data_IF_923939876952
#
_entry.id   IF_923939876952
#
_cell.length_a   1.000
_cell.length_b   1.000
_cell.length_c   1.000
_cell.angle_alpha   90.00
_cell.angle_beta   90.00
_cell.angle_gamma   90.00
#
_symmetry.space_group_name_H-M   'P 1'
#
loop_
_entity.id
_entity.type
_entity.pdbx_description
1 polymer ?
#
# COMPACT_ATOMS: atom_id res chain seq x y z
N UNK A 1 -15.38 -6.81 6.88
CA UNK A 1 -14.58 -7.50 6.16
C UNK A 1 -14.90 -9.23 6.47
N UNK A 2 -15.25 -10.08 5.79
CA UNK A 2 -13.91 -10.41 4.77
C UNK A 2 -14.15 -10.58 3.23
N UNK A 3 -15.68 -10.55 3.03
CA UNK A 3 -16.04 -11.03 1.73
C UNK A 3 -15.53 -10.15 0.05
N UNK A 4 -15.19 -8.63 0.75
CA UNK A 4 -14.63 -7.63 -0.10
C UNK A 4 -13.35 -7.78 -0.14
N UNK A 5 -12.89 -8.01 0.82
CA UNK A 5 -11.36 -7.88 0.83
C UNK A 5 -10.71 -9.60 0.63
N UNK A 6 -11.53 -10.58 0.83
CA UNK A 6 -11.24 -12.08 0.31
C UNK A 6 -11.22 -11.90 -1.29
N UNK A 7 -12.02 -11.32 -1.97
CA UNK A 7 -11.89 -11.02 -3.30
C UNK A 7 -10.97 -10.29 -3.81
N UNK A 8 -10.56 -9.15 -3.28
CA UNK A 8 -9.08 -8.41 -3.77
C UNK A 8 -7.82 -9.02 -3.13
N UNK A 9 -7.85 -10.25 -2.39
CA UNK A 9 -6.98 -10.88 -1.78
C UNK A 9 -6.60 -11.91 -2.90
N UNK A 10 -7.86 -12.80 -3.47
CA UNK A 10 -7.47 -13.78 -4.10
C UNK A 10 -7.13 -13.63 -5.39
N UNK A 11 -7.70 -12.07 -6.11
CA UNK A 11 -7.11 -11.37 -7.10
C UNK A 11 -5.59 -11.10 -7.39
N UNK A 12 -5.05 -10.80 -5.72
CA UNK A 12 -3.63 -10.43 -5.89
C UNK A 12 -2.71 -12.18 -5.79
N UNK A 13 -3.39 -12.94 -5.28
CA UNK A 13 -2.57 -14.29 -5.61
C UNK A 13 -2.78 -15.19 -6.62
N UNK A 14 -3.84 -14.80 -7.40
CA UNK A 14 -3.64 -15.52 -9.07
C UNK A 14 -2.66 -15.51 -9.45
N UNK A 15 -1.77 -14.83 -10.04
CA UNK A 15 -0.52 -14.61 -10.66
C UNK A 15 0.30 -15.46 -9.77
N UNK A 16 0.64 -15.61 -8.68
CA UNK A 16 1.31 -16.78 -7.85
C UNK A 16 1.05 -18.33 -8.02
N UNK A 17 -0.42 -18.22 -7.92
CA UNK A 17 -0.89 -19.44 -8.22
C UNK A 17 -0.30 -20.40 -9.44
N UNK A 18 0.42 -19.45 -10.59
CA UNK A 18 0.59 -20.11 -11.90
C UNK A 18 2.19 -20.83 -11.79
N UNK A 19 2.67 -20.54 -10.43
CA UNK A 19 4.56 -20.67 -10.01
C UNK A 19 5.57 -20.35 -11.34
N UNK A 20 5.01 -19.37 -12.04
CA UNK A 20 5.81 -18.49 -13.17
C UNK A 20 7.02 -17.50 -12.66
N UNK A 21 6.30 -16.76 -11.78
CA UNK A 21 7.08 -15.64 -10.90
C UNK A 21 7.50 -16.00 -10.24
N UNK A 22 9.42 -14.82 -10.25
CA UNK A 22 9.71 -15.20 -8.82
C UNK A 22 8.92 -13.78 -7.77
N UNK A 23 8.03 -12.91 -8.43
CA UNK A 23 7.62 -11.91 -7.66
C UNK A 23 6.54 -11.42 -8.43
N UNK A 24 5.59 -10.81 -7.64
CA UNK A 24 4.46 -10.38 -7.98
C UNK A 24 4.39 -8.40 -7.34
N UNK A 25 4.16 -8.01 -8.43
CA UNK A 25 4.10 -6.60 -8.13
C UNK A 25 2.42 -6.30 -8.09
N UNK A 26 1.86 -5.79 -7.23
CA UNK A 26 0.61 -5.17 -7.11
C UNK A 26 0.19 -3.90 -6.91
N UNK A 27 -0.08 -3.06 -8.03
CA UNK A 27 -0.48 -1.99 -7.88
C UNK A 27 -1.89 -1.59 -7.15
N UNK A 28 -1.62 -0.61 -6.50
CA UNK A 28 -2.71 -0.31 -5.84
C UNK A 28 -3.30 1.25 -5.90
N UNK A 29 -4.01 1.22 -6.61
CA UNK A 29 -4.91 2.58 -7.34
C UNK A 29 -5.64 3.83 -5.83
N UNK A 30 -5.88 4.43 -6.06
CA UNK A 30 -6.52 5.69 -5.19
C UNK A 30 -5.26 6.22 -4.62
N UNK A 31 -5.63 7.22 -3.48
CA UNK A 31 -4.09 8.05 -2.47
C UNK A 31 -4.54 7.05 -1.20
N UNK A 32 -4.20 6.80 -0.32
CA UNK A 32 -4.23 6.84 0.58
C UNK A 32 -4.94 7.94 1.72
N UNK A 33 -5.74 7.75 2.66
CA UNK A 33 -6.12 8.80 2.95
C UNK A 33 -7.97 8.29 2.37
N UNK A 34 -8.03 8.10 1.28
CA UNK A 34 -9.35 8.42 0.59
C UNK A 34 -10.69 7.03 0.90
N UNK A 35 -11.60 7.20 1.25
CA UNK A 35 -12.83 6.29 1.65
C UNK A 35 -12.48 4.74 0.49
N UNK A 36 -12.10 5.20 -0.57
CA UNK A 36 -12.46 4.12 -1.59
C UNK A 36 -10.90 3.36 -1.63
N UNK A 37 -10.30 3.73 -1.19
CA UNK A 37 -8.87 2.84 -1.02
C UNK A 37 -8.64 1.96 0.08
N UNK A 38 -10.12 2.00 1.22
CA UNK A 38 -9.61 1.31 2.69
C UNK A 38 -9.63 -0.16 2.35
N UNK A 39 -10.55 -0.38 1.64
CA UNK A 39 -11.12 -2.01 1.30
C UNK A 39 -9.43 -2.78 0.54
N UNK A 40 -8.47 -1.84 -0.31
CA UNK A 40 -7.60 -2.39 -0.61
C UNK A 40 -6.58 -2.46 0.41
N UNK A 41 -6.62 -1.02 1.17
CA UNK A 41 -5.54 -1.28 2.69
C UNK A 41 -5.62 -2.24 3.53
N UNK A 42 -6.92 -2.61 3.85
CA UNK A 42 -6.98 -3.90 4.78
C UNK A 42 -6.92 -4.72 4.01
N UNK A 43 -7.26 -5.33 2.66
CA UNK A 43 -6.75 -6.00 1.75
C UNK A 43 -4.81 -6.67 1.84
N UNK A 44 -4.62 -5.73 1.52
CA UNK A 44 -2.86 -5.57 1.89
C UNK A 44 -2.39 -6.25 3.36
N UNK A 45 -3.05 -5.28 4.28
CA UNK A 45 -3.02 -5.49 5.74
C UNK A 45 -3.20 -6.99 6.26
N UNK A 46 -3.83 -7.42 5.15
CA UNK A 46 -4.11 -9.43 5.65
C UNK A 46 -3.07 -9.83 4.67
N UNK A 47 -2.90 -9.71 3.45
CA UNK A 47 -1.99 -10.31 2.63
C UNK A 47 -0.39 -10.19 3.21
N UNK A 48 -0.28 -9.00 3.52
CA UNK A 48 1.05 -8.97 4.70
C UNK A 48 1.20 -10.34 5.96
N UNK A 49 0.09 -10.45 6.67
CA UNK A 49 0.03 -11.20 8.00
C UNK A 49 -0.17 -12.99 7.33
N UNK A 50 -0.90 -12.94 6.14
CA UNK A 50 -0.81 -14.46 5.54
C UNK A 50 0.66 -15.11 4.76
N UNK A 51 1.25 -13.88 4.31
CA UNK A 51 2.44 -14.43 3.83
C UNK A 51 3.63 -13.90 4.56
N UNK A 52 2.97 -13.58 5.66
CA UNK A 52 4.81 -12.84 6.69
C UNK A 52 5.51 -12.03 6.20
N UNK A 53 6.26 -11.55 7.15
CA UNK A 53 6.89 -9.83 7.27
C UNK A 53 7.94 -10.28 5.67
N UNK A 54 8.62 -11.74 5.75
CA UNK A 54 9.43 -11.78 4.52
C UNK A 54 9.15 -12.23 3.31
N UNK A 55 8.15 -12.40 3.05
CA UNK A 55 7.19 -13.12 1.74
C UNK A 55 6.34 -11.57 1.44
N UNK A 56 6.41 -10.42 1.55
CA UNK A 56 5.54 -9.57 1.26
C UNK A 56 5.98 -7.97 1.91
N UNK A 57 6.35 -7.27 1.00
CA UNK A 57 6.63 -5.47 0.93
C UNK A 57 5.90 -4.71 0.51
N UNK A 58 5.50 -3.78 1.51
CA UNK A 58 5.05 -2.85 1.07
C UNK A 58 5.50 -1.23 0.64
N UNK A 59 5.51 -0.86 -0.75
CA UNK A 59 6.20 0.50 -1.08
C UNK A 59 5.23 1.71 -1.49
N UNK A 60 5.62 3.05 -0.09
CA UNK A 60 4.36 3.50 -0.47
C UNK A 60 4.84 5.30 -1.06
N UNK A 61 4.25 5.53 -2.12
CA UNK A 61 4.71 6.49 -3.21
C UNK A 61 4.61 7.86 -2.45
N UNK A 62 5.30 8.81 -2.53
CA UNK A 62 4.58 10.04 -1.88
C UNK A 62 5.40 10.96 -2.71
N UNK A 63 4.80 12.50 -2.69
CA UNK A 63 5.33 13.56 -3.71
C UNK A 63 6.00 14.48 -1.87
N UNK A 64 6.94 14.60 -2.67
CA UNK A 64 8.10 15.93 -2.01
C UNK A 64 7.99 17.36 -3.15
N UNK A 65 7.26 17.65 -2.52
CA UNK A 65 6.76 19.37 -3.24
C UNK A 65 7.56 20.43 -2.71
N UNK A 66 8.34 21.07 -3.94
CA UNK A 66 9.17 21.73 -4.45
C UNK A 66 8.77 24.00 -4.23
N UNK A 67 8.50 24.31 -3.08
CA UNK A 67 7.96 25.89 -2.91
C UNK A 67 9.09 27.12 -3.53
N UNK A 68 8.40 26.79 -4.85
CA UNK A 68 9.59 28.27 -5.43
C UNK A 68 9.29 29.61 -4.62
N UNK A 69 8.92 30.13 -3.92
CA UNK A 69 8.58 31.02 -3.01
C UNK A 69 10.10 31.13 -1.68
N UNK A 70 9.96 30.01 -1.38
CA UNK A 70 11.10 29.61 -0.14
C UNK A 70 12.31 28.44 -0.91
N UNK A 71 12.40 28.43 -2.05
CA UNK A 71 13.53 27.54 -2.83
C UNK A 71 13.53 26.25 -2.16
N UNK A 72 12.91 25.64 -1.48
CA UNK A 72 12.89 24.43 -0.39
C UNK A 72 12.00 23.67 -0.68
N UNK A 73 12.46 22.08 -0.75
CA UNK A 73 11.80 21.02 -0.70
C UNK A 73 11.15 20.92 0.84
N UNK A 74 9.30 20.44 0.51
CA UNK A 74 9.12 19.85 1.48
C UNK A 74 8.62 18.59 1.96
N UNK A 75 8.85 18.01 3.26
CA UNK A 75 8.85 16.44 3.59
C UNK A 75 7.44 16.05 4.40
N UNK A 76 7.21 17.71 4.83
CA UNK A 76 5.72 17.27 5.92
C UNK A 76 4.28 16.59 4.91
N UNK A 77 3.97 17.00 4.05
CA UNK A 77 3.48 15.56 2.90
C UNK A 77 3.66 14.32 2.68
N UNK A 78 4.86 13.93 3.08
CA UNK A 78 4.89 12.31 2.71
C UNK A 78 5.09 12.06 4.82
N UNK A 79 5.26 12.50 5.11
CA UNK A 79 5.15 12.59 6.44
C UNK A 79 3.81 12.35 7.10
N UNK A 80 3.02 13.48 6.50
CA UNK A 80 1.37 13.12 7.06
C UNK A 80 0.96 12.05 6.03
N UNK A 81 0.87 11.49 5.02
CA UNK A 81 0.48 10.32 4.45
C UNK A 81 1.27 9.30 4.97
N UNK A 82 2.74 8.79 5.26
CA UNK A 82 3.23 7.51 6.16
C UNK A 82 2.59 7.33 7.03
N UNK A 83 1.76 8.65 7.92
CA UNK A 83 1.22 8.84 9.51
C UNK A 83 -0.32 8.00 8.99
N UNK A 84 -1.04 7.75 8.11
CA UNK A 84 -2.40 7.67 7.45
C UNK A 84 -2.23 6.54 7.36
N UNK A 85 -1.43 5.95 6.48
CA UNK A 85 -0.90 4.60 5.92
C UNK A 85 -0.87 3.79 7.62
N UNK A 86 0.46 4.34 8.17
CA UNK A 86 0.33 3.53 9.61
C UNK A 86 -0.64 3.31 10.62
N UNK A 87 -1.99 4.40 10.65
CA UNK A 87 -3.11 4.52 11.31
C UNK A 87 -3.77 3.74 10.98
N UNK A 88 -3.82 2.82 9.74
CA UNK A 88 -4.20 1.17 9.06
C UNK A 88 -3.88 0.12 9.31
N UNK A 89 -2.75 0.20 10.06
CA UNK A 89 -1.73 -0.85 10.52
C UNK A 89 -0.94 -1.01 9.43
N UNK A 90 -0.78 -0.36 8.37
CA UNK A 90 -0.09 -1.06 7.75
C UNK A 90 1.78 -0.19 7.80
N UNK A 91 3.21 -0.86 7.74
CA UNK A 91 3.89 0.08 7.96
C UNK A 91 4.92 0.10 6.30
N UNK A 92 4.91 1.27 5.62
CA UNK A 92 5.83 1.01 4.72
C UNK A 92 7.24 0.68 5.17
N UNK A 93 7.81 -0.31 3.71
CA UNK A 93 9.57 -1.06 4.03
C UNK A 93 10.10 0.30 3.27
#
# INVERSE_FOLDING_TARGET
VPHITDEIKRNMFLLGETGKYDFIITEIGGPVGDIESLPFVEAVRQVRWDLGANNAMVIHLTLIPYLKAAKELKTKPTQHSVKELLSYGIQPD
#
